data_IF_945763990763
#
_entry.id   IF_945763990763
#
_cell.length_a   1.000
_cell.length_b   1.000
_cell.length_c   1.000
_cell.angle_alpha   90.00
_cell.angle_beta   90.00
_cell.angle_gamma   90.00
#
_symmetry.space_group_name_H-M   'P 1'
#
loop_
_entity.id
_entity.type
_entity.pdbx_description
1 polymer ?
#
# COMPACT_ATOMS: atom_id res chain seq x y z
N UNK A 1 11.87 12.79 -10.41
CA UNK A 1 11.75 11.06 -10.36
C UNK A 1 11.88 10.65 -8.97
N UNK A 2 11.07 10.53 -8.40
CA UNK A 2 11.10 9.65 -7.06
C UNK A 2 11.91 8.15 -6.79
N UNK A 3 13.60 8.76 -6.55
CA UNK A 3 14.70 7.68 -6.41
C UNK A 3 14.58 6.40 -6.17
N UNK A 4 13.46 6.71 -4.41
CA UNK A 4 13.36 5.14 -3.74
C UNK A 4 12.42 4.50 -4.09
N UNK A 5 10.89 4.52 -4.49
CA UNK A 5 9.66 3.77 -4.98
C UNK A 5 10.31 3.36 -6.30
N UNK A 6 11.25 3.59 -6.68
CA UNK A 6 11.61 3.02 -8.29
C UNK A 6 13.06 1.70 -7.73
N UNK A 7 13.73 1.81 -6.71
CA UNK A 7 14.21 0.74 -5.93
C UNK A 7 14.18 -0.32 -5.46
N UNK A 8 12.86 -0.03 -4.94
CA UNK A 8 12.00 -1.46 -4.25
C UNK A 8 11.21 -2.07 -5.30
N UNK A 9 10.42 -1.28 -6.35
CA UNK A 9 9.86 -2.20 -7.29
C UNK A 9 10.75 -3.00 -8.08
N UNK A 10 12.42 -2.41 -8.17
CA UNK A 10 13.19 -2.96 -9.24
C UNK A 10 13.88 -4.55 -8.32
N UNK A 11 13.35 -3.96 -7.08
CA UNK A 11 14.21 -5.28 -6.46
C UNK A 11 13.29 -6.32 -6.24
N UNK A 12 11.83 -6.18 -6.05
CA UNK A 12 10.74 -7.05 -6.34
C UNK A 12 10.64 -7.63 -7.48
N UNK A 13 10.76 -7.25 -8.95
CA UNK A 13 10.85 -7.76 -10.23
C UNK A 13 11.78 -8.60 -10.19
N UNK A 14 13.04 -8.38 -9.73
CA UNK A 14 14.39 -9.08 -9.83
C UNK A 14 13.96 -10.18 -8.87
N UNK A 15 13.31 -10.29 -8.05
CA UNK A 15 13.14 -11.36 -6.89
C UNK A 15 12.00 -12.32 -7.96
N UNK A 16 11.06 -11.82 -8.42
CA UNK A 16 10.25 -12.54 -9.15
C UNK A 16 10.82 -13.19 -10.21
N UNK A 17 11.02 -12.57 -11.32
CA UNK A 17 11.96 -12.78 -12.41
C UNK A 17 13.29 -13.96 -12.42
N UNK A 18 14.14 -13.76 -11.52
CA UNK A 18 14.94 -15.01 -10.65
C UNK A 18 14.33 -16.05 -10.67
N UNK A 19 12.76 -16.34 -9.63
CA UNK A 19 12.22 -17.57 -9.66
C UNK A 19 11.20 -18.45 -10.89
N UNK A 20 11.29 -16.90 -12.11
CA UNK A 20 10.22 -17.45 -13.27
C UNK A 20 9.03 -17.82 -12.32
N UNK A 21 8.84 -16.69 -11.83
CA UNK A 21 7.09 -16.67 -11.07
C UNK A 21 6.56 -15.89 -12.32
N UNK A 22 6.65 -14.97 -13.43
CA UNK A 22 5.90 -13.89 -14.09
C UNK A 22 4.77 -14.68 -14.72
N UNK A 23 4.91 -15.73 -14.96
CA UNK A 23 3.81 -16.28 -15.70
C UNK A 23 2.35 -16.79 -14.81
N UNK A 24 3.12 -16.92 -13.46
CA UNK A 24 1.83 -17.21 -12.27
C UNK A 24 1.25 -15.92 -11.82
N UNK A 25 1.88 -14.65 -11.93
CA UNK A 25 1.38 -13.50 -11.31
C UNK A 25 0.85 -12.77 -12.59
N UNK A 26 -0.11 -13.08 -13.34
CA UNK A 26 -1.32 -12.43 -13.95
C UNK A 26 -2.10 -11.05 -12.96
N UNK A 27 -2.66 -10.29 -13.67
CA UNK A 27 -3.50 -9.18 -13.16
C UNK A 27 -4.69 -9.92 -11.96
N UNK A 28 -5.63 -10.72 -12.47
CA UNK A 28 -6.10 -10.91 -11.46
C UNK A 28 -5.56 -12.35 -10.82
N UNK A 29 -4.64 -12.92 -11.04
CA UNK A 29 -4.00 -13.63 -9.53
C UNK A 29 -3.39 -12.69 -8.36
N UNK A 30 -2.55 -11.47 -8.69
CA UNK A 30 -2.32 -10.80 -7.71
C UNK A 30 -2.92 -9.59 -7.41
N UNK A 31 -4.31 -9.87 -7.96
CA UNK A 31 -5.43 -9.08 -7.02
C UNK A 31 -6.05 -10.02 -5.80
N UNK A 32 -6.03 -11.37 -6.65
CA UNK A 32 -6.43 -12.18 -5.34
C UNK A 32 -5.54 -12.52 -4.16
N UNK A 33 -4.08 -12.70 -4.07
CA UNK A 33 -3.00 -12.32 -3.47
C UNK A 33 -3.37 -11.17 -2.79
N UNK A 34 -2.88 -9.57 -3.26
CA UNK A 34 -3.63 -8.93 -2.40
C UNK A 34 -4.73 -8.67 -1.40
N UNK A 35 -5.66 -9.57 -1.89
CA UNK A 35 -7.03 -9.90 -0.90
C UNK A 35 -6.71 -10.74 0.33
N UNK A 36 -5.85 -12.04 0.24
CA UNK A 36 -5.33 -12.68 0.68
C UNK A 36 -4.50 -12.21 1.80
N UNK A 37 -3.63 -11.93 1.41
CA UNK A 37 -2.18 -10.97 2.51
C UNK A 37 -2.86 -9.65 3.31
N UNK A 38 -4.35 -9.31 2.72
CA UNK A 38 -5.38 -8.33 3.45
C UNK A 38 -5.96 -8.96 4.23
N UNK A 39 -6.24 -10.19 4.25
CA UNK A 39 -6.77 -11.01 5.39
C UNK A 39 -5.97 -11.50 6.52
N UNK A 40 -4.71 -11.95 6.27
CA UNK A 40 -3.89 -12.06 7.48
C UNK A 40 -3.43 -10.79 8.07
N UNK A 41 -3.18 -9.61 7.30
CA UNK A 41 -3.00 -8.70 7.83
C UNK A 41 -4.33 -8.30 9.07
N UNK A 42 -5.63 -8.74 8.50
CA UNK A 42 -6.86 -8.57 9.46
C UNK A 42 -6.52 -9.36 10.83
N UNK A 43 -6.62 -10.49 10.40
CA UNK A 43 -6.00 -11.92 11.16
C UNK A 43 -5.50 -11.44 12.68
N UNK A 44 -4.61 -10.96 12.47
CA UNK A 44 -3.67 -10.50 13.53
C UNK A 44 -4.46 -9.22 14.83
N UNK A 45 -5.81 -8.55 14.39
CA UNK A 45 -6.54 -7.55 15.02
C UNK A 45 -7.68 -8.10 15.01
N UNK A 46 -8.44 -9.73 14.64
CA UNK A 46 -9.48 -9.97 14.87
C UNK A 46 -9.99 -10.20 15.98
N UNK A 47 -9.57 -10.61 17.28
CA UNK A 47 -9.93 -10.76 18.70
C UNK A 47 -8.80 -10.29 19.70
N UNK A 48 -7.93 -8.62 19.30
CA UNK A 48 -7.53 -8.01 20.51
C UNK A 48 -7.74 -6.70 20.22
N UNK A 49 -6.82 -6.18 20.77
CA UNK A 49 -7.24 -4.71 20.88
C UNK A 49 -5.87 -4.08 20.22
N UNK A 50 -5.93 -2.98 19.12
CA UNK A 50 -4.96 -2.35 18.60
C UNK A 50 -3.48 -2.30 19.74
N UNK A 51 -3.79 -1.93 20.75
CA UNK A 51 -2.43 -1.67 21.88
C UNK A 51 -2.45 -2.98 21.86
N UNK A 52 -2.92 -3.83 22.20
CA UNK A 52 -2.12 -5.35 22.66
C UNK A 52 -1.71 -6.35 21.37
N UNK A 53 -2.17 -6.20 20.06
CA UNK A 53 -1.84 -6.51 18.65
C UNK A 53 -0.28 -5.65 18.15
N UNK A 54 -0.08 -3.79 18.47
CA UNK A 54 0.78 -3.55 18.05
C UNK A 54 2.18 -3.47 19.12
N UNK A 55 1.65 -3.94 20.34
CA UNK A 55 3.33 -4.36 21.28
C UNK A 55 3.79 -5.89 21.10
N UNK A 56 2.39 -6.91 20.89
CA UNK A 56 2.87 -8.30 20.65
C UNK A 56 3.18 -8.74 19.41
N UNK A 57 2.97 -8.05 18.00
CA UNK A 57 3.24 -9.42 17.09
C UNK A 57 3.87 -7.88 15.92
N UNK A 58 4.21 -6.72 16.49
CA UNK A 58 4.53 -5.76 15.04
C UNK A 58 5.36 -6.24 14.46
N UNK A 59 6.19 -7.31 14.37
CA UNK A 59 7.04 -8.05 13.33
C UNK A 59 5.90 -8.39 12.20
N UNK A 60 5.10 -9.28 12.74
CA UNK A 60 3.91 -10.24 11.96
C UNK A 60 3.06 -8.85 11.12
N UNK A 61 2.64 -7.75 11.89
CA UNK A 61 2.39 -6.48 11.43
C UNK A 61 3.08 -6.28 10.38
N UNK A 62 4.36 -5.97 10.26
CA UNK A 62 4.91 -4.96 9.12
C UNK A 62 5.68 -6.46 8.17
N UNK A 63 5.30 -7.73 8.54
CA UNK A 63 5.42 -9.39 7.40
C UNK A 63 4.31 -8.67 6.61
N UNK A 64 2.92 -8.67 6.79
CA UNK A 64 2.27 -8.42 6.12
C UNK A 64 1.75 -7.48 5.25
N UNK A 65 1.69 -6.16 6.07
CA UNK A 65 1.87 -5.18 5.33
C UNK A 65 3.03 -4.82 3.90
N UNK A 66 4.13 -5.34 4.32
CA UNK A 66 5.21 -5.79 3.18
C UNK A 66 4.37 -6.38 2.04
N UNK A 67 3.76 -7.97 2.68
CA UNK A 67 3.56 -8.50 1.36
C UNK A 67 1.59 -7.97 0.73
N UNK A 68 1.25 -7.35 1.37
CA UNK A 68 0.18 -6.58 0.80
C UNK A 68 0.46 -5.56 -0.27
N UNK A 69 2.43 -4.63 -0.01
CA UNK A 69 2.38 -4.05 -0.85
C UNK A 69 2.73 -4.58 -1.98
N UNK A 70 4.01 -5.44 -1.73
CA UNK A 70 4.57 -6.18 -2.50
C UNK A 70 3.77 -6.59 -3.87
N UNK A 71 2.08 -7.75 -3.59
CA UNK A 71 1.54 -7.64 -4.38
C UNK A 71 1.43 -6.73 -5.63
N UNK A 72 1.02 -5.37 -4.84
CA UNK A 72 0.73 -4.26 -5.40
C UNK A 72 1.45 -4.16 -5.87
N UNK A 73 2.77 -3.82 -5.43
CA UNK A 73 3.79 -2.97 -6.79
C UNK A 73 3.91 -4.36 -8.06
N UNK A 74 3.65 -5.29 -7.47
CA UNK A 74 3.78 -5.92 -8.74
C UNK A 74 2.78 -6.02 -10.14
N UNK A 75 1.35 -6.08 -9.25
CA UNK A 75 0.17 -5.57 -10.26
C UNK A 75 0.55 -4.58 -10.84
N UNK A 76 1.03 -3.09 -9.62
CA UNK A 76 1.14 -1.90 -10.81
C UNK A 76 2.22 -1.69 -11.90
N UNK A 77 3.42 -2.71 -12.02
CA UNK A 77 4.25 -3.11 -12.59
C UNK A 77 3.80 -3.80 -14.03
N UNK A 78 2.78 -4.96 -13.76
CA UNK A 78 1.75 -5.62 -15.10
C UNK A 78 1.56 -4.63 -15.63
N UNK A 79 0.41 -3.25 -15.26
CA UNK A 79 -0.40 -2.81 -15.93
C UNK A 79 0.58 -1.71 -16.26
N UNK A 80 1.76 -1.29 -15.85
CA UNK A 80 2.48 0.23 -16.70
C UNK A 80 2.38 1.33 -15.39
N UNK A 81 1.98 1.10 -14.73
CA UNK A 81 1.46 2.30 -13.57
C UNK A 81 2.29 2.68 -12.69
N UNK A 82 3.07 3.95 -13.03
CA UNK A 82 3.68 4.43 -11.72
C UNK A 82 2.86 4.64 -10.12
N UNK A 83 3.30 4.33 -9.41
CA UNK A 83 2.89 3.70 -8.18
C UNK A 83 2.52 5.51 -7.60
N UNK A 84 3.56 6.58 -7.69
CA UNK A 84 3.87 7.49 -6.74
C UNK A 84 2.70 8.45 -7.53
N UNK A 85 2.71 8.32 -8.95
CA UNK A 85 1.94 9.07 -9.88
C UNK A 85 0.40 8.71 -9.58
N UNK A 86 -0.02 7.33 -9.49
CA UNK A 86 -1.73 7.26 -9.20
C UNK A 86 -2.06 7.62 -7.78
N UNK A 87 -0.97 7.28 -6.56
CA UNK A 87 -1.32 7.83 -5.37
C UNK A 87 -1.44 9.38 -5.57
N UNK A 88 -0.58 10.54 -5.90
CA UNK A 88 -0.58 11.60 -6.03
C UNK A 88 -2.37 12.05 -6.59
N UNK A 89 -2.31 11.54 -7.75
CA UNK A 89 -3.81 11.74 -8.57
C UNK A 89 -4.67 11.45 -7.47
N UNK A 90 -5.05 10.47 -6.89
CA UNK A 90 -5.96 9.65 -6.07
C UNK A 90 -6.18 10.90 -4.36
N UNK A 91 -4.79 11.70 -4.17
CA UNK A 91 -4.69 12.19 -2.88
C UNK A 91 -5.11 13.43 -3.15
N UNK A 92 -5.22 14.16 -4.50
CA UNK A 92 -5.72 15.09 -4.95
C UNK A 92 -6.97 15.37 -5.31
N UNK A 93 -7.67 14.40 -5.74
CA UNK A 93 -9.11 13.59 -6.15
C UNK A 93 -9.75 13.57 -4.46
N UNK A 94 -9.27 13.13 -3.50
CA UNK A 94 -9.50 12.57 -2.12
C UNK A 94 -9.85 13.98 -1.66
N UNK A 95 -8.60 14.95 -1.54
CA UNK A 95 -8.84 16.09 -0.78
C UNK A 95 -9.96 17.07 -1.04
N UNK A 96 -10.30 17.42 -2.93
CA UNK A 96 -11.77 17.55 -3.47
C UNK A 96 -13.00 17.09 -2.49
N UNK A 97 -13.01 15.93 -2.35
CA UNK A 97 -13.82 15.55 -2.21
C UNK A 97 -13.98 14.90 -0.36
N UNK A 98 -13.17 15.25 0.49
CA UNK A 98 -13.20 15.61 2.00
C UNK A 98 -12.23 16.89 2.31
N UNK A 99 -12.72 17.82 2.08
CA UNK A 99 -11.86 19.10 2.56
C UNK A 99 -11.40 18.82 3.82
N UNK A 100 -9.61 19.54 4.34
CA UNK A 100 -9.40 20.14 5.44
C UNK A 100 -10.37 20.30 6.22
N UNK A 101 -10.51 19.99 7.64
CA UNK A 101 -11.32 21.46 8.39
C UNK A 101 -11.05 22.42 8.85
N UNK A 102 -11.32 23.31 8.55
CA UNK A 102 -10.79 24.89 9.01
C UNK A 102 -10.13 25.10 9.97
N UNK A 103 -8.48 25.25 9.74
CA UNK A 103 -7.71 25.65 10.94
C UNK A 103 -7.97 26.94 11.85
N UNK A 104 -7.40 27.06 12.86
CA UNK A 104 -7.98 27.95 13.83
C UNK A 104 -7.19 29.87 12.94
N UNK A 105 -6.38 29.64 12.01
CA UNK A 105 -5.92 30.58 11.24
C UNK A 105 -6.82 31.07 10.09
N UNK A 106 -7.94 30.27 9.56
CA UNK A 106 -8.41 30.23 8.81
C UNK A 106 -10.19 31.32 9.25
N UNK A 107 -10.07 31.46 10.56
CA UNK A 107 -11.05 32.00 11.38
C UNK A 107 -10.64 33.68 11.42
N UNK A 108 -9.36 33.83 12.18
CA UNK A 108 -8.62 35.11 11.83
C UNK A 108 -8.70 36.23 11.10
N UNK A 109 -8.62 35.52 9.86
CA UNK A 109 -8.76 36.08 8.54
C UNK A 109 -9.95 36.78 8.04
N UNK A 110 -10.82 36.57 8.70
CA UNK A 110 -12.34 36.99 8.22
C UNK A 110 -12.92 37.59 9.50
N UNK A 111 -12.54 38.45 10.11
CA UNK A 111 -12.56 39.50 10.96
C UNK A 111 -11.99 40.79 10.27
#
# INVERSE_FOLDING_TARGET
MNQQSSETMAAINRFRDERHWRPYHNEKDLAISIAIEAAELMEIYQWRTPEEANSQDLEHIKEEVADVLIYTYMLADNLGLDIDDIIADKLRKNAIKYPAPPTELDGAASE
#
